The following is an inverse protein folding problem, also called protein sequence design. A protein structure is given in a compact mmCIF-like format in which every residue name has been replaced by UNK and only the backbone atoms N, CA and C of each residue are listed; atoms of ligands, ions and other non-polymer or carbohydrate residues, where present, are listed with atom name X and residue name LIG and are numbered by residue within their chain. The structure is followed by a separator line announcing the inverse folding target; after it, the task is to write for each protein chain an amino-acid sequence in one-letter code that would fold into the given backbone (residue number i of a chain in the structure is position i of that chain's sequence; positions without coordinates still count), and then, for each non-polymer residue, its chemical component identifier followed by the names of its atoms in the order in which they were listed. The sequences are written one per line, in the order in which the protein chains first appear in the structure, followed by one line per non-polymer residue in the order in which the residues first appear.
data_IF_014424003550
#
_entry.id   IF_014424003550
#
_cell.length_a   1.000
_cell.length_b   1.000
_cell.length_c   1.000
_cell.angle_alpha   90.00
_cell.angle_beta   90.00
_cell.angle_gamma   90.00
#
_symmetry.space_group_name_H-M   'P 1'
#
loop_
_entity.id
_entity.type
_entity.pdbx_description
1 polymer ?
#
# COMPACT_ATOMS: atom_id res chain seq x y z
N UNK A 1 -7.68 30.12 3.30
CA UNK A 1 -8.70 29.79 3.77
C UNK A 1 -9.78 29.18 3.49
N UNK A 2 -10.42 28.23 4.11
CA UNK A 2 -11.52 27.41 3.71
C UNK A 2 -12.60 28.11 4.51
N UNK A 3 -13.91 28.80 3.66
CA UNK A 3 -15.25 28.56 4.53
C UNK A 3 -16.54 28.05 3.76
N UNK A 4 -17.98 28.52 4.40
CA UNK A 4 -18.90 27.40 3.14
C UNK A 4 -18.70 28.88 1.80
N UNK A 5 -19.09 27.45 0.78
CA UNK A 5 -19.52 27.60 -0.42
C UNK A 5 -18.01 27.53 -1.21
N UNK A 6 -16.79 27.61 -0.40
CA UNK A 6 -15.39 26.78 -0.77
C UNK A 6 -15.42 25.40 -1.51
N UNK A 7 -15.44 25.81 -3.07
CA UNK A 7 -14.51 24.25 -3.53
C UNK A 7 -13.61 23.80 -3.05
N UNK A 8 -13.46 22.83 -2.79
CA UNK A 8 -12.05 22.08 -2.41
C UNK A 8 -12.13 20.54 -3.19
N UNK A 9 -10.80 20.18 -3.36
CA UNK A 9 -10.34 19.15 -4.03
C UNK A 9 -10.37 18.10 -3.00
N UNK A 10 -10.65 16.89 -3.80
CA UNK A 10 -10.43 14.82 -2.50
C UNK A 10 -9.32 14.75 -2.89
N UNK A 11 -8.66 14.70 -1.64
CA UNK A 11 -7.25 14.27 -1.81
C UNK A 11 -7.06 12.79 -1.20
N UNK A 12 -7.94 11.90 -1.63
CA UNK A 12 -8.58 10.27 -0.91
C UNK A 12 -8.59 9.84 -2.47
N UNK A 13 -8.74 8.31 -2.51
CA UNK A 13 -9.38 7.06 -3.12
C UNK A 13 -10.62 7.19 -2.78
N UNK A 14 -11.54 7.79 -2.57
CA UNK A 14 -13.29 7.59 -2.20
C UNK A 14 -13.56 7.46 -3.30
N UNK A 15 -12.84 8.00 -4.50
CA UNK A 15 -13.83 8.56 -6.08
C UNK A 15 -14.10 9.69 -5.98
N UNK A 16 -14.93 10.26 -5.05
CA UNK A 16 -14.98 12.32 -5.13
C UNK A 16 -13.41 12.69 -5.46
N UNK A 17 -13.97 13.54 -6.28
CA UNK A 17 -12.62 14.75 -7.42
C UNK A 17 -13.12 15.98 -6.72
N UNK A 18 -14.36 16.60 -6.10
CA UNK A 18 -14.33 18.23 -5.50
C UNK A 18 -15.78 17.78 -4.83
N UNK A 19 -15.23 18.58 -3.62
CA UNK A 19 -16.83 18.67 -2.72
C UNK A 19 -17.17 20.51 -2.41
N UNK A 20 -18.23 20.60 -2.39
CA UNK A 20 -18.55 21.91 -1.78
C UNK A 20 -19.02 22.24 -0.07
N UNK A 21 -17.83 22.98 0.51
CA UNK A 21 -17.84 23.09 1.75
C UNK A 21 -19.35 23.67 2.04
N UNK A 22 -20.47 22.89 2.92
CA UNK A 22 -21.71 23.67 3.47
C UNK A 22 -21.54 24.07 4.45
N UNK A 23 -19.94 23.78 5.40
CA UNK A 23 -20.33 24.31 7.20
C UNK A 23 -19.23 23.79 7.52
N UNK A 24 -18.34 24.48 8.50
CA UNK A 24 -17.04 24.31 9.19
C UNK A 24 -17.59 24.04 10.22
N UNK A 25 -17.28 22.92 11.08
CA UNK A 25 -17.32 22.27 12.66
C UNK A 25 -16.38 23.21 13.24
N UNK A 26 -16.86 22.83 14.70
CA UNK A 26 -15.96 23.44 15.84
C UNK A 26 -16.22 24.66 16.78
N UNK A 27 -17.53 25.47 16.56
CA UNK A 27 -18.49 26.34 16.65
C UNK A 27 -19.58 26.93 15.84
N UNK A 28 -20.38 27.86 16.98
CA UNK A 28 -21.51 28.24 16.29
C UNK A 28 -20.87 29.81 15.26
N UNK A 29 -19.91 30.02 15.78
CA UNK A 29 -19.78 31.58 15.22
C UNK A 29 -18.31 31.29 14.18
N UNK A 30 -18.06 30.21 14.34
CA UNK A 30 -16.66 29.71 13.04
C UNK A 30 -17.30 29.58 11.78
N UNK A 31 -16.37 30.87 11.21
CA UNK A 31 -16.65 30.89 9.62
C UNK A 31 -15.49 30.61 8.86
N UNK A 32 -14.36 30.43 9.21
CA UNK A 32 -13.51 29.41 8.57
C UNK A 32 -12.56 28.29 9.46
N UNK A 33 -12.07 27.73 8.20
CA UNK A 33 -11.63 26.51 8.63
C UNK A 33 -10.36 26.63 8.12
N UNK A 34 -9.50 25.93 9.00
CA UNK A 34 -7.42 25.66 8.11
C UNK A 34 -7.21 24.22 8.20
N UNK A 35 -5.96 24.11 8.26
CA UNK A 35 -5.17 22.61 8.14
C UNK A 35 -5.89 22.03 9.41
N UNK A 36 -6.41 20.40 9.51
CA UNK A 36 -7.22 20.31 9.99
C UNK A 36 -8.55 20.30 10.60
N UNK A 37 -9.07 20.82 10.39
CA UNK A 37 -10.03 21.30 11.19
C UNK A 37 -11.45 20.49 9.94
N UNK A 38 -12.39 20.38 10.29
CA UNK A 38 -13.30 19.28 9.61
C UNK A 38 -14.17 19.99 9.12
N UNK A 39 -14.84 20.35 8.21
CA UNK A 39 -15.60 20.72 7.48
C UNK A 39 -16.79 19.79 7.37
N UNK A 40 -18.23 19.91 6.67
CA UNK A 40 -19.32 19.31 6.29
C UNK A 40 -19.13 19.70 5.02
N UNK A 41 -19.81 18.64 3.44
CA UNK A 41 -19.77 19.63 2.24
C UNK A 41 -20.42 18.65 1.36
N UNK A 42 -20.92 18.76 0.19
CA UNK A 42 -21.41 18.32 -0.97
C UNK A 42 -20.54 17.91 -2.06
N UNK A 43 -20.73 16.74 -2.37
CA UNK A 43 -19.73 15.78 -3.21
C UNK A 43 -20.42 17.01 -4.78
N UNK A 44 -19.36 17.31 -5.56
CA UNK A 44 -20.15 18.24 -6.45
C UNK A 44 -19.48 17.41 -7.95
N UNK A 45 -18.48 16.29 -7.80
CA UNK A 45 -17.82 15.70 -8.79
C UNK A 45 -17.17 14.91 -8.14
N UNK A 46 -17.52 13.18 -9.14
CA UNK A 46 -17.32 12.17 -8.19
C UNK A 46 -16.88 10.63 -9.59
N UNK A 47 -16.31 10.29 -9.42
CA UNK A 47 -16.00 9.14 -10.43
C UNK A 47 -17.04 7.95 -10.68
N UNK A 48 -17.54 7.38 -11.61
CA UNK A 48 -18.38 6.38 -11.93
C UNK A 48 -17.99 5.06 -11.10
N UNK A 49 -19.00 4.53 -10.49
CA UNK A 49 -18.53 3.75 -9.46
C UNK A 49 -17.67 3.77 -8.42
N UNK A 50 -17.63 4.71 -8.24
CA UNK A 50 -16.69 5.45 -6.61
C UNK A 50 -17.68 4.70 -5.80
N UNK A 51 -17.24 4.78 -3.81
CA UNK A 51 -17.55 4.74 -2.81
C UNK A 51 -18.42 5.60 -2.79
N UNK A 52 -18.36 6.90 -3.06
CA UNK A 52 -19.27 8.35 -2.86
C UNK A 52 -19.52 8.30 -4.12
N UNK A 53 -21.22 9.11 -4.19
CA UNK A 53 -22.00 9.51 -5.54
C UNK A 53 -22.03 11.07 -5.38
N UNK A 54 -22.29 11.67 -6.11
CA UNK A 54 -22.40 13.15 -6.78
C UNK A 54 -23.81 13.31 -5.90
N UNK A 55 -23.28 15.14 -5.35
CA UNK A 55 -24.53 15.39 -4.48
C UNK A 55 -24.59 14.68 -3.21
N UNK A 56 -23.82 13.95 -2.56
CA UNK A 56 -24.01 13.21 -1.04
C UNK A 56 -22.84 14.28 -0.40
N UNK A 57 -23.38 13.97 0.84
CA UNK A 57 -23.31 14.76 1.86
C UNK A 57 -22.13 14.15 2.23
N UNK A 58 -20.96 14.86 2.97
CA UNK A 58 -20.12 13.85 3.68
C UNK A 58 -18.99 15.24 4.28
N UNK A 59 -18.25 14.51 5.11
CA UNK A 59 -17.60 15.18 6.28
C UNK A 59 -16.02 15.03 5.43
N UNK A 60 -15.28 15.89 6.04
CA UNK A 60 -13.59 16.01 5.35
C UNK A 60 -12.60 16.51 6.56
N UNK A 61 -11.66 16.36 6.60
CA UNK A 61 -10.48 16.91 7.31
C UNK A 61 -9.88 17.53 5.87
N UNK A 62 -9.75 19.19 6.32
CA UNK A 62 -8.75 20.19 5.48
C UNK A 62 -7.29 19.61 5.60
N UNK A 63 -6.30 19.53 4.29
CA UNK A 63 -5.68 18.71 4.24
C UNK A 63 -4.32 19.91 3.75
N UNK A 64 -4.82 20.87 2.79
CA UNK A 64 -3.99 21.40 2.36
C UNK A 64 -5.42 23.09 2.23
N UNK A 65 -4.76 24.13 2.35
CA UNK A 65 -4.79 25.44 2.01
C UNK A 65 -3.84 26.42 1.11
N UNK A 66 -4.67 27.29 0.61
CA UNK A 66 -4.29 28.40 -0.35
C UNK A 66 -3.53 29.65 0.54
N UNK A 67 -3.93 29.68 1.65
CA UNK A 67 -3.33 30.51 2.55
C UNK A 67 -2.42 30.15 3.35
N UNK A 68 -1.38 30.94 3.59
CA UNK A 68 -0.56 30.67 4.74
C UNK A 68 -0.86 30.44 5.46
N UNK A 69 -0.47 29.83 6.83
CA UNK A 69 -0.59 29.09 8.07
C UNK A 69 1.19 29.45 8.24
N UNK A 70 1.53 30.06 9.23
CA UNK A 70 2.29 30.00 10.85
C UNK A 70 2.50 29.17 11.58
N UNK A 71 3.59 28.77 11.51
CA UNK A 71 3.98 27.77 12.15
C UNK A 71 4.73 28.29 13.49
N UNK A 72 4.76 27.37 14.45
CA UNK A 72 5.79 28.00 16.19
C UNK A 72 7.06 28.99 15.48
N UNK A 73 7.64 27.97 15.11
CA UNK A 73 9.18 28.54 14.68
C UNK A 73 9.23 29.82 13.81
N UNK A 74 7.92 30.15 13.13
CA UNK A 74 7.53 31.55 12.77
C UNK A 74 7.89 31.33 10.94
N UNK A 75 8.36 29.99 10.64
CA UNK A 75 7.90 29.68 8.69
C UNK A 75 6.03 29.69 8.68
N UNK A 76 6.30 29.88 7.66
CA UNK A 76 5.15 29.64 6.64
C UNK A 76 5.02 28.66 5.61
N UNK A 77 3.94 28.01 5.92
CA UNK A 77 3.06 27.03 4.32
C UNK A 77 2.30 27.59 3.63
N UNK A 78 2.19 27.27 2.51
CA UNK A 78 0.99 27.77 1.77
C UNK A 78 1.19 26.56 0.48
N UNK A 79 0.24 26.41 0.07
CA UNK A 79 0.52 25.44 -0.88
C UNK A 79 -0.82 26.04 -2.12
N UNK A 80 -0.26 25.40 -3.53
CA UNK A 80 -0.91 25.87 -4.56
C UNK A 80 -2.74 26.01 -4.25
N UNK A 81 -3.36 24.61 -4.06
CA UNK A 81 -4.70 24.18 -3.56
C UNK A 81 -5.61 24.03 -2.22
N UNK A 82 -6.73 24.39 -2.52
CA UNK A 82 -7.61 23.50 -1.37
C UNK A 82 -8.18 22.44 -1.29
N UNK A 83 -7.32 21.30 -0.20
CA UNK A 83 -8.31 20.10 -0.55
C UNK A 83 -8.40 19.41 0.72
N UNK A 84 -9.10 18.93 0.62
CA UNK A 84 -9.94 17.84 1.80
C UNK A 84 -9.99 16.32 1.83
N UNK A 85 -9.58 15.46 2.59
CA UNK A 85 -9.80 14.12 2.63
C UNK A 85 -10.75 13.89 3.44
N UNK A 86 -11.89 12.88 2.79
CA UNK A 86 -12.91 12.42 3.51
C UNK A 86 -13.03 11.65 4.76
N UNK A 87 -14.07 11.90 5.52
CA UNK A 87 -13.68 11.20 6.81
C UNK A 87 -15.32 10.52 7.06
N UNK A 88 -15.45 9.72 8.28
CA UNK A 88 -16.57 9.06 9.20
C UNK A 88 -16.43 9.76 9.77
N UNK A 89 -17.84 9.25 10.92
CA UNK A 89 -18.04 9.68 12.21
C UNK A 89 -17.25 9.90 13.15
N UNK A 90 -16.44 8.78 13.11
CA UNK A 90 -15.25 8.15 13.95
C UNK A 90 -14.02 8.85 13.55
N UNK A 91 -13.77 9.69 12.75
CA UNK A 91 -12.52 10.40 11.92
C UNK A 91 -11.87 9.54 11.51
N UNK A 92 -12.30 8.65 10.81
CA UNK A 92 -11.17 7.35 10.42
C UNK A 92 -11.20 7.66 9.07
N UNK A 93 -10.52 7.99 7.95
CA UNK A 93 -11.04 8.11 6.69
C UNK A 93 -11.89 7.17 5.94
N UNK A 94 -12.67 8.14 5.02
CA UNK A 94 -14.05 7.19 4.68
C UNK A 94 -13.81 5.70 3.12
N UNK A 95 -12.08 6.68 2.67
CA UNK A 95 -11.27 5.92 2.25
C UNK A 95 -11.75 4.17 2.52
N UNK A 96 -11.97 3.22 1.55
CA UNK A 96 -11.86 1.43 2.11
C UNK A 96 -10.84 1.70 3.41
N UNK A 97 -10.96 1.61 4.28
CA UNK A 97 -9.71 0.71 4.90
C UNK A 97 -9.59 -0.63 4.75
N UNK A 98 -10.45 -1.46 4.03
CA UNK A 98 -10.13 -2.51 3.21
C UNK A 98 -9.04 -2.28 2.10
N UNK A 99 -8.75 -1.35 1.97
CA UNK A 99 -7.16 -1.05 1.16
C UNK A 99 -6.18 -1.55 2.54
N UNK A 100 -6.00 -2.51 2.93
CA UNK A 100 -4.51 -2.56 2.94
C UNK A 100 -3.46 -1.75 1.81
N UNK A 101 -2.48 -1.36 2.07
CA UNK A 101 -1.71 -0.98 1.01
C UNK A 101 -1.47 -2.25 -0.01
N UNK A 102 -2.78 -2.58 -0.41
CA UNK A 102 -2.26 -3.75 -1.65
C UNK A 102 -1.91 -2.52 -2.33
N UNK A 103 -0.80 -2.56 -2.48
CA UNK A 103 -0.16 -1.94 -3.64
C UNK A 103 -0.91 -2.34 -5.42
N UNK A 104 -1.20 -1.82 -6.18
CA UNK A 104 -1.20 -2.16 -7.52
C UNK A 104 -0.43 -3.58 -7.79
N UNK A 105 -1.05 -4.87 -8.28
CA UNK A 105 -0.87 -5.98 -8.91
C UNK A 105 0.47 -6.54 -8.07
N UNK A 106 0.82 -7.59 -7.10
CA UNK A 106 2.25 -8.40 -6.94
C UNK A 106 1.51 -9.50 -7.19
N UNK A 107 1.64 -9.89 -8.23
CA UNK A 107 0.98 -10.94 -8.78
C UNK A 107 1.64 -12.63 -7.57
N UNK A 108 2.97 -12.29 -7.31
CA UNK A 108 3.26 -13.45 -6.19
C UNK A 108 2.86 -13.18 -5.02
N UNK A 109 2.46 -14.51 -4.51
CA UNK A 109 1.99 -14.82 -3.14
C UNK A 109 3.29 -15.43 -2.76
N UNK A 110 2.74 -15.08 -0.77
CA UNK A 110 4.02 -16.42 0.00
C UNK A 110 3.13 -17.68 -0.40
N UNK A 111 4.28 -18.58 -0.60
CA UNK A 111 4.35 -19.90 -0.94
C UNK A 111 3.71 -20.31 -2.42
N UNK A 112 3.56 -19.47 -3.10
CA UNK A 112 4.25 -19.45 -4.85
C UNK A 112 5.36 -20.01 -5.02
N UNK A 113 5.90 -21.05 -5.87
CA UNK A 113 7.18 -21.32 -6.41
C UNK A 113 7.64 -20.58 -7.89
N UNK A 114 8.68 -19.78 -7.83
CA UNK A 114 8.93 -19.08 -8.58
C UNK A 114 10.21 -18.90 -9.38
N UNK A 115 10.67 -19.13 -10.26
CA UNK A 115 11.91 -18.99 -11.35
C UNK A 115 12.63 -17.76 -11.54
N UNK A 116 14.24 -17.68 -10.78
CA UNK A 116 14.71 -16.44 -11.14
C UNK A 116 14.98 -16.17 -12.48
N UNK A 117 14.71 -15.31 -13.25
CA UNK A 117 15.06 -14.78 -14.39
C UNK A 117 16.41 -14.37 -14.89
N UNK A 118 16.59 -13.34 -13.97
CA UNK A 118 17.73 -12.72 -14.28
C UNK A 118 18.85 -12.42 -13.01
N UNK A 119 20.10 -12.42 -13.13
CA UNK A 119 21.30 -11.85 -11.66
C UNK A 119 21.92 -13.42 -11.91
N UNK A 120 22.91 -13.50 -10.75
CA UNK A 120 23.53 -14.43 -10.07
C UNK A 120 23.05 -15.62 -9.80
N UNK A 121 21.55 -16.04 -9.86
CA UNK A 121 20.91 -17.03 -9.22
C UNK A 121 19.86 -17.67 -10.26
N UNK A 122 20.37 -16.73 -11.89
CA UNK A 122 19.22 -17.22 -12.57
C UNK A 122 19.05 -18.68 -13.26
N UNK A 123 17.57 -19.12 -13.15
CA UNK A 123 17.04 -20.10 -14.00
C UNK A 123 16.81 -21.33 -12.36
N UNK A 124 17.41 -20.90 -11.47
CA UNK A 124 17.62 -21.30 -9.47
C UNK A 124 14.73 -21.02 -9.90
N UNK A 125 14.72 -22.66 -9.55
CA UNK A 125 13.48 -22.51 -9.04
C UNK A 125 13.41 -22.71 -7.80
N UNK A 126 12.53 -21.95 -6.88
CA UNK A 126 12.33 -21.92 -5.05
C UNK A 126 10.80 -21.51 -4.69
N UNK A 127 10.64 -21.57 -3.46
CA UNK A 127 9.31 -21.42 -3.15
C UNK A 127 9.24 -20.18 -2.54
N UNK A 128 8.59 -19.41 -2.59
CA UNK A 128 8.64 -18.02 -1.37
C UNK A 128 8.51 -17.85 -0.54
N UNK A 129 9.58 -17.98 0.39
CA UNK A 129 9.46 -17.61 2.12
C UNK A 129 8.53 -16.39 2.17
N UNK A 130 8.91 -15.67 2.12
CA UNK A 130 8.54 -14.00 1.95
C UNK A 130 8.18 -13.23 1.18
N UNK A 131 7.30 -11.98 0.85
CA UNK A 131 7.16 -11.10 -0.08
C UNK A 131 7.28 -9.82 1.04
N UNK A 132 8.14 -9.04 0.13
CA UNK A 132 7.66 -7.34 0.45
C UNK A 132 7.66 -6.35 0.11
N UNK A 133 6.09 -6.37 -0.68
CA UNK A 133 5.63 -5.24 -1.49
C UNK A 133 6.36 -4.33 -1.50
N UNK A 134 6.25 -3.20 -0.35
CA UNK A 134 6.43 -1.55 -0.17
C UNK A 134 7.91 -1.27 -0.89
N UNK A 135 8.85 -2.51 -0.41
CA UNK A 135 10.17 -2.49 -1.26
C UNK A 135 10.43 -3.63 -2.29
N UNK A 136 9.67 -3.91 -3.09
CA UNK A 136 9.69 -4.12 -4.44
C UNK A 136 10.60 -6.04 -4.19
N UNK A 137 10.35 -6.22 -3.08
CA UNK A 137 11.71 -7.49 -2.93
C UNK A 137 10.59 -8.92 -2.23
N UNK A 138 11.32 -9.74 -2.80
CA UNK A 138 10.75 -11.59 -2.29
C UNK A 138 11.92 -11.90 -1.72
N UNK A 139 11.85 -12.91 -0.76
CA UNK A 139 12.76 -14.04 -0.60
C UNK A 139 12.07 -15.37 -1.24
N UNK A 140 13.48 -16.61 -1.79
CA UNK A 140 12.99 -17.48 -2.30
C UNK A 140 14.14 -18.48 -1.81
N UNK A 141 13.46 -19.33 -1.27
CA UNK A 141 14.22 -20.60 -1.11
C UNK A 141 15.15 -21.03 -2.15
N UNK A 142 16.81 -20.91 -1.19
CA UNK A 142 17.99 -21.13 -2.32
C UNK A 142 18.13 -20.37 -3.36
N UNK A 143 17.93 -19.30 -3.91
CA UNK A 143 17.46 -18.50 -4.56
C UNK A 143 18.91 -17.33 -4.56
N UNK A 144 18.35 -15.72 -4.34
CA UNK A 144 19.87 -15.43 -3.96
C UNK A 144 20.98 -15.87 -2.74
N UNK A 145 21.41 -15.25 -2.87
CA UNK A 145 22.50 -16.26 -1.45
C UNK A 145 23.97 -15.31 -1.70
N UNK A 146 24.18 -15.15 0.09
CA UNK A 146 25.55 -15.03 0.43
C UNK A 146 25.90 -15.21 1.18
N UNK A 147 27.76 -15.14 1.57
CA UNK A 147 28.31 -15.68 2.69
C UNK A 147 28.58 -14.34 3.12
N UNK A 148 27.84 -14.38 4.85
CA UNK A 148 28.16 -13.82 6.04
C UNK A 148 29.16 -13.98 6.79
N UNK A 149 30.25 -13.79 7.01
CA UNK A 149 30.89 -14.25 8.06
C UNK A 149 30.35 -13.69 9.46
N UNK A 150 30.39 -14.67 10.14
CA UNK A 150 29.76 -14.45 11.43
C UNK A 150 30.72 -14.82 12.55
N UNK A 151 31.68 -13.97 13.47
CA UNK A 151 32.39 -13.85 14.46
C UNK A 151 31.48 -15.12 15.31
N UNK A 152 32.62 -15.69 16.14
CA UNK A 152 31.98 -16.51 17.00
C UNK A 152 31.78 -15.55 18.73
N UNK A 153 30.32 -15.52 19.06
CA UNK A 153 30.00 -14.82 20.17
C UNK A 153 30.40 -14.86 21.24
N UNK A 154 31.79 -14.92 21.50
CA UNK A 154 32.45 -15.57 23.25
C UNK A 154 31.25 -15.37 24.68
N UNK A 155 30.51 -14.90 24.45
CA UNK A 155 29.61 -14.57 25.57
C UNK A 155 28.12 -15.69 25.87
N UNK A 156 28.81 -16.62 27.12
CA UNK A 156 27.75 -17.55 27.44
C UNK A 156 26.76 -17.26 27.82
N UNK A 157 25.24 -17.41 27.23
CA UNK A 157 24.04 -17.12 27.78
C UNK A 157 23.96 -18.24 29.28
N UNK A 158 23.03 -17.25 29.58
CA UNK A 158 23.09 -17.98 31.31
C UNK A 158 22.16 -19.21 31.22
N UNK A 159 21.43 -19.71 29.94
CA UNK A 159 20.37 -20.53 29.84
C UNK A 159 21.35 -21.68 28.97
N UNK A 160 22.82 -22.14 29.04
CA UNK A 160 22.91 -23.42 28.89
C UNK A 160 22.87 -23.78 27.36
N UNK A 161 22.29 -22.91 26.37
CA UNK A 161 22.35 -23.18 25.24
C UNK A 161 23.94 -23.38 24.56
N UNK A 162 24.04 -24.32 23.39
CA UNK A 162 25.13 -24.00 22.65
C UNK A 162 25.59 -22.88 21.90
N UNK A 163 27.00 -22.85 22.41
CA UNK A 163 27.54 -21.12 21.87
C UNK A 163 27.78 -21.21 20.54
N UNK A 164 27.05 -20.45 19.74
CA UNK A 164 27.33 -20.47 18.04
C UNK A 164 28.38 -20.39 17.38
N UNK A 165 28.58 -21.41 16.77
CA UNK A 165 29.93 -21.65 16.38
C UNK A 165 30.57 -20.50 15.12
N UNK A 166 31.28 -19.84 15.29
CA UNK A 166 31.45 -18.64 14.10
C UNK A 166 32.15 -19.51 12.98
N UNK A 167 31.28 -19.15 11.92
CA UNK A 167 31.86 -19.65 11.05
C UNK A 167 31.69 -18.75 9.30
N UNK A 168 31.57 -19.14 8.47
CA UNK A 168 31.16 -18.73 7.09
C UNK A 168 29.66 -19.36 6.73
N UNK A 169 28.33 -17.96 7.37
CA UNK A 169 27.43 -18.78 7.27
C UNK A 169 26.55 -18.65 6.22
N UNK A 170 26.08 -19.42 5.11
CA UNK A 170 24.99 -18.67 4.16
C UNK A 170 23.98 -18.26 4.44
N UNK A 171 23.67 -16.68 4.05
CA UNK A 171 22.63 -16.49 4.58
C UNK A 171 21.50 -15.73 2.86
N UNK A 172 20.29 -16.42 3.04
CA UNK A 172 19.24 -15.94 1.89
C UNK A 172 19.26 -13.97 1.61
N UNK A 173 19.44 -14.17 0.55
CA UNK A 173 19.10 -12.86 0.30
C UNK A 173 17.79 -12.38 -0.65
N UNK A 174 17.36 -10.89 -0.69
CA UNK A 174 16.15 -10.76 -1.54
C UNK A 174 16.33 -10.75 -2.94
N UNK A 175 15.44 -11.00 -3.87
CA UNK A 175 15.74 -10.81 -5.05
C UNK A 175 14.43 -9.73 -5.57
N UNK A 176 14.66 -8.87 -6.56
CA UNK A 176 13.60 -8.08 -6.78
C UNK A 176 12.53 -8.93 -7.44
N UNK A 177 11.12 -8.15 -7.54
CA UNK A 177 9.62 -8.67 -8.26
C UNK A 177 10.09 -9.17 -9.29
N UNK A 178 10.47 -8.00 -9.97
CA UNK A 178 10.66 -8.01 -11.77
C UNK A 178 11.52 -9.47 -11.71
N UNK A 179 12.76 -9.86 -11.17
CA UNK A 179 13.40 -10.57 -11.75
C UNK A 179 12.96 -12.10 -11.49
N UNK A 180 11.91 -12.40 -10.81
CA UNK A 180 10.80 -13.79 -10.79
C UNK A 180 10.17 -14.28 -11.48
N UNK A 181 9.53 -14.83 -11.94
CA UNK A 181 8.20 -15.70 -12.52
C UNK A 181 7.58 -16.44 -12.03
N UNK A 182 5.99 -16.89 -12.00
CA UNK A 182 5.33 -18.04 -11.20
C UNK A 182 5.50 -18.92 -12.01
N UNK A 183 5.99 -20.31 -11.27
CA UNK A 183 6.24 -21.53 -11.89
C UNK A 183 5.17 -21.93 -11.70
N UNK A 184 4.01 -22.84 -12.46
CA UNK A 184 2.78 -22.93 -12.76
C UNK A 184 2.96 -24.73 -12.08
N UNK A 185 2.45 -25.10 -10.60
CA UNK A 185 2.53 -26.21 -9.87
C UNK A 185 1.97 -27.69 -10.84
N UNK A 186 0.80 -27.15 -11.70
CA UNK A 186 0.57 -28.24 -12.75
C UNK A 186 1.14 -28.53 -14.30
N UNK A 187 1.95 -27.65 -14.57
CA UNK A 187 2.95 -27.31 -15.99
C UNK A 187 4.32 -27.58 -15.56
N UNK A 188 4.63 -27.05 -14.46
CA UNK A 188 6.40 -27.08 -14.16
C UNK A 188 6.77 -26.06 -15.04
N UNK A 189 6.11 -25.08 -15.85
CA UNK A 189 6.61 -23.87 -16.60
C UNK A 189 6.70 -22.44 -15.90
N UNK A 190 7.22 -21.90 -15.93
CA UNK A 190 7.31 -20.51 -15.95
C UNK A 190 6.36 -19.72 -16.79
N UNK A 191 4.97 -18.91 -15.77
CA UNK A 191 3.76 -18.24 -16.45
C UNK A 191 3.58 -17.00 -16.34
N UNK A 192 2.54 -16.28 -16.57
CA UNK A 192 2.31 -15.12 -16.19
C UNK A 192 0.84 -15.46 -15.87
N UNK A 193 0.41 -14.65 -14.45
CA UNK A 193 -0.93 -14.79 -13.96
C UNK A 193 -1.97 -14.29 -15.08
N UNK A 194 -3.15 -15.02 -15.29
CA UNK A 194 -4.54 -14.52 -15.76
C UNK A 194 -5.48 -14.41 -14.25
N UNK A 195 -6.26 -13.91 -14.22
CA UNK A 195 -7.57 -13.99 -13.93
C UNK A 195 -8.66 -14.57 -14.38
N UNK A 196 -9.47 -15.38 -13.63
CA UNK A 196 -10.89 -16.11 -14.20
C UNK A 196 -11.58 -15.41 -12.80
N UNK A 197 -13.18 -15.16 -13.45
CA UNK A 197 -14.30 -14.84 -12.36
C UNK A 197 -14.98 -16.14 -12.43
N UNK A 198 -15.07 -17.25 -11.19
CA UNK A 198 -15.82 -17.62 -10.83
C UNK A 198 -17.23 -17.76 -11.20
N UNK A 199 -18.49 -19.00 -10.89
CA UNK A 199 -19.83 -18.28 -10.61
C UNK A 199 -20.02 -17.95 -9.80
N UNK A 200 -19.21 -18.36 -8.56
CA UNK A 200 -19.32 -17.71 -7.17
C UNK A 200 -18.92 -15.78 -7.30
N UNK A 201 -18.41 -15.08 -8.33
CA UNK A 201 -17.96 -14.13 -8.46
C UNK A 201 -16.69 -13.86 -7.87
N UNK A 202 -15.93 -15.11 -7.27
CA UNK A 202 -14.80 -15.09 -6.76
C UNK A 202 -13.59 -15.31 -8.39
N UNK A 203 -12.72 -14.16 -7.61
CA UNK A 203 -11.24 -14.45 -8.50
C UNK A 203 -10.43 -15.13 -8.57
N UNK A 204 -10.03 -15.84 -9.41
CA UNK A 204 -9.08 -16.66 -8.95
C UNK A 204 -7.58 -16.51 -9.90
N UNK A 205 -6.36 -16.64 -9.52
CA UNK A 205 -5.52 -16.62 -10.38
C UNK A 205 -5.17 -18.02 -11.35
N UNK A 206 -4.94 -18.02 -12.92
CA UNK A 206 -4.84 -18.87 -13.39
C UNK A 206 -3.74 -18.78 -14.24
N UNK A 207 -3.24 -20.15 -15.04
CA UNK A 207 -2.16 -19.91 -15.85
C UNK A 207 -1.89 -19.49 -16.71
N UNK A 208 -2.30 -18.92 -17.74
CA UNK A 208 -2.41 -18.54 -19.15
C UNK A 208 -1.86 -19.77 -20.09
N UNK A 209 -1.16 -20.79 -19.43
CA UNK A 209 -1.00 -22.00 -20.53
C UNK A 209 -1.62 -23.30 -20.52
N UNK A 210 -2.12 -23.58 -18.86
CA UNK A 210 -2.51 -24.72 -18.91
C UNK A 210 -3.86 -24.39 -18.43
N UNK A 211 -4.19 -23.12 -18.01
CA UNK A 211 -5.32 -22.51 -17.46
C UNK A 211 -5.94 -22.66 -15.86
N UNK A 212 -4.79 -23.86 -15.71
CA UNK A 212 -4.69 -24.29 -14.09
C UNK A 212 -4.80 -22.99 -13.15
N UNK A 213 -5.43 -23.29 -11.77
CA UNK A 213 -5.38 -22.80 -10.85
C UNK A 213 -3.35 -22.31 -10.17
N UNK A 214 -3.35 -21.26 -9.87
CA UNK A 214 -1.79 -21.41 -9.69
C UNK A 214 -1.47 -21.41 -7.91
#
# INVERSE_FOLDING_TARGET
MIQQETRCRVADNTGAREVLVIRVLGGSHRRYAGIGDVVVGSVKDALPGGAVKKGEVVKGVVVRTAKERRRPDGSYIRFDDNAVVLINDQRNPRARSGGAVTMPGVDVKKDDTVQVMTGKSRGHQGRVVRVLPKDGRVLVEGGAMAKKHQRATGRRSTSGQQLQQGGIIDMELYVDISNVQIVCKSCGRPTRVGHEVGSDGTKVRICRKCEAEL
#
